data_IF_837306177361
#
_entry.id   IF_837306177361
#
_cell.length_a   1.000
_cell.length_b   1.000
_cell.length_c   1.000
_cell.angle_alpha   90.00
_cell.angle_beta   90.00
_cell.angle_gamma   90.00
#
_symmetry.space_group_name_H-M   'P 1'
#
loop_
_entity.id
_entity.type
_entity.pdbx_description
1 polymer ?
#
# COMPACT_ATOMS: atom_id res chain seq x y z
N UNK A 1 -27.19 8.18 19.05
CA UNK A 1 -26.76 7.44 18.09
C UNK A 1 -25.44 7.23 19.08
N UNK A 2 -24.68 6.31 17.93
CA UNK A 2 -23.70 5.49 18.70
C UNK A 2 -22.36 5.68 17.90
N UNK A 3 -21.07 6.06 18.30
CA UNK A 3 -19.89 5.63 17.77
C UNK A 3 -19.16 4.37 17.74
N UNK A 4 -18.83 3.84 16.39
CA UNK A 4 -18.20 2.59 16.26
C UNK A 4 -16.50 2.96 16.05
N UNK A 5 -15.64 2.03 16.44
CA UNK A 5 -14.46 1.33 16.47
C UNK A 5 -13.92 -0.10 15.85
N UNK A 6 -13.55 -0.69 14.48
CA UNK A 6 -13.58 -1.90 14.35
C UNK A 6 -12.19 -2.18 15.02
N UNK A 7 -12.39 -3.04 15.14
CA UNK A 7 -11.03 -4.32 16.05
C UNK A 7 -10.60 -5.18 14.97
N UNK A 8 -9.67 -5.78 15.53
CA UNK A 8 -9.10 -6.56 14.55
C UNK A 8 -9.01 -8.23 14.39
N UNK A 9 -9.98 -8.56 15.41
CA UNK A 9 -10.58 -10.05 15.80
C UNK A 9 -12.27 -9.64 14.82
N UNK A 10 -12.63 -8.38 14.36
CA UNK A 10 -13.77 -8.32 13.42
C UNK A 10 -14.77 -7.74 14.67
N UNK A 11 -14.92 -7.45 15.55
CA UNK A 11 -15.60 -7.03 16.34
C UNK A 11 -15.60 -5.38 16.53
N UNK A 12 -16.57 -4.38 17.18
CA UNK A 12 -16.57 -2.98 16.84
C UNK A 12 -16.72 -2.62 18.10
N UNK A 13 -15.63 -1.89 18.83
CA UNK A 13 -15.94 -1.09 20.18
C UNK A 13 -16.67 -0.11 20.01
N UNK A 14 -17.79 0.02 20.52
CA UNK A 14 -19.06 0.92 20.13
C UNK A 14 -18.88 1.77 21.96
N UNK A 15 -19.10 2.94 21.40
CA UNK A 15 -19.04 4.45 22.34
C UNK A 15 -20.45 5.33 22.31
N UNK A 16 -20.69 5.78 23.28
CA UNK A 16 -21.75 6.69 23.12
C UNK A 16 -21.06 7.97 22.60
N UNK A 17 -22.01 8.34 21.49
CA UNK A 17 -21.81 10.07 20.99
C UNK A 17 -22.05 10.79 21.82
N UNK A 18 -21.16 10.76 22.75
CA UNK A 18 -20.73 11.84 23.44
C UNK A 18 -19.57 12.46 23.50
N UNK A 19 -19.13 13.56 23.43
CA UNK A 19 -17.52 14.06 23.81
C UNK A 19 -16.55 13.69 24.47
N UNK A 20 -17.02 12.86 25.47
CA UNK A 20 -16.03 11.53 26.15
C UNK A 20 -16.32 10.50 25.86
N UNK A 21 -16.95 9.87 24.85
CA UNK A 21 -16.94 8.71 23.67
C UNK A 21 -16.19 9.19 22.96
N UNK A 22 -16.58 9.71 22.32
CA UNK A 22 -15.69 11.05 21.00
C UNK A 22 -13.85 10.58 21.52
N UNK A 23 -13.51 11.49 22.81
CA UNK A 23 -12.29 11.32 23.30
C UNK A 23 -11.55 9.72 23.40
N UNK A 24 -12.44 9.14 23.99
CA UNK A 24 -12.02 7.91 24.43
C UNK A 24 -11.34 7.15 23.54
N UNK A 25 -12.37 7.12 21.80
CA UNK A 25 -11.80 6.39 20.98
C UNK A 25 -11.04 6.92 20.33
N UNK A 26 -10.76 8.48 19.91
CA UNK A 26 -9.22 9.22 19.64
C UNK A 26 -8.12 8.53 20.25
N UNK A 27 -8.10 8.44 21.63
CA UNK A 27 -6.94 8.40 22.54
C UNK A 27 -6.73 6.57 22.32
N UNK A 28 -7.61 5.38 22.28
CA UNK A 28 -7.58 4.24 21.69
C UNK A 28 -6.94 4.22 20.23
N UNK A 29 -7.43 5.37 19.53
CA UNK A 29 -6.96 4.80 18.11
C UNK A 29 -5.26 5.34 17.96
N UNK A 30 -5.13 6.59 18.86
CA UNK A 30 -3.59 7.06 18.94
C UNK A 30 -2.94 6.41 19.49
N UNK A 31 -3.49 5.29 20.35
CA UNK A 31 -2.45 4.28 20.91
C UNK A 31 -1.92 4.92 22.56
N UNK A 32 -2.62 5.80 22.98
CA UNK A 32 -2.26 6.28 24.24
C UNK A 32 -3.10 5.68 25.51
N UNK A 33 -4.72 4.56 24.90
CA UNK A 33 -5.21 3.90 25.92
C UNK A 33 -5.19 2.47 24.91
N UNK A 34 -5.13 1.52 26.26
CA UNK A 34 -5.22 -0.06 25.52
C UNK A 34 -6.68 -0.04 25.29
N UNK A 35 -7.02 -0.88 24.06
CA UNK A 35 -8.87 -1.05 23.83
C UNK A 35 -8.78 -2.28 25.20
N UNK A 36 -10.51 -2.13 25.36
CA UNK A 36 -10.38 -3.21 26.52
C UNK A 36 -10.80 -4.58 25.73
N UNK A 37 -10.75 -5.80 26.50
CA UNK A 37 -10.68 -6.98 26.00
C UNK A 37 -8.89 -7.60 25.08
N UNK A 38 -8.63 -6.29 25.43
CA UNK A 38 -6.73 -6.78 24.87
C UNK A 38 -6.43 -6.72 23.01
N UNK A 39 -8.02 -6.42 22.83
CA UNK A 39 -7.68 -6.22 20.87
C UNK A 39 -7.03 -5.25 20.46
N UNK A 40 -6.78 -5.35 19.27
CA UNK A 40 -6.42 -3.90 18.12
C UNK A 40 -7.44 -3.44 17.38
N UNK A 41 -7.25 -1.70 17.59
CA UNK A 41 -8.28 -1.23 16.62
C UNK A 41 -7.46 -1.27 15.06
N UNK A 42 -8.60 -2.44 14.37
CA UNK A 42 -8.53 -2.30 13.13
C UNK A 42 -8.27 -0.91 12.75
N UNK A 43 -7.18 -1.02 11.44
CA UNK A 43 -6.79 0.52 10.91
C UNK A 43 -7.20 -0.20 9.49
N UNK A 44 -8.86 0.53 9.65
CA UNK A 44 -9.11 0.67 7.90
C UNK A 44 -8.35 2.05 7.42
N UNK A 45 -7.72 1.54 6.64
CA UNK A 45 -7.20 2.46 5.36
C UNK A 45 -8.36 3.21 4.94
N UNK A 46 -9.47 3.82 5.22
CA UNK A 46 -10.12 4.70 4.50
C UNK A 46 -10.02 4.79 2.79
N UNK A 47 -10.30 4.33 2.12
CA UNK A 47 -10.23 4.32 0.81
C UNK A 47 -10.05 5.87 0.19
N UNK A 48 -9.05 6.64 0.53
CA UNK A 48 -8.62 7.87 -0.22
C UNK A 48 -9.10 7.38 -1.60
N UNK A 49 -9.49 8.51 -2.26
CA UNK A 49 -10.22 8.60 -3.57
C UNK A 49 -9.11 7.34 -4.80
N UNK A 50 -9.97 6.15 -5.10
CA UNK A 50 -8.79 5.15 -5.83
C UNK A 50 -7.85 5.98 -6.11
N UNK A 51 -6.46 5.89 -5.93
CA UNK A 51 -5.07 6.15 -6.46
C UNK A 51 -5.03 5.68 -7.79
N UNK A 52 -4.78 6.31 -8.80
CA UNK A 52 -4.49 6.14 -10.23
C UNK A 52 -3.98 4.19 -10.75
N UNK A 53 -2.63 4.15 -9.62
CA UNK A 53 -2.35 2.74 -9.53
C UNK A 53 -3.67 1.89 -9.10
N UNK A 54 -4.27 1.75 -8.00
CA UNK A 54 -5.68 1.42 -7.67
C UNK A 54 -6.26 1.05 -8.53
N UNK A 55 -6.51 2.35 -9.26
CA UNK A 55 -7.59 1.58 -10.39
C UNK A 55 -7.54 0.96 -11.67
N UNK A 56 -5.98 1.12 -11.75
CA UNK A 56 -5.34 0.01 -13.09
C UNK A 56 -5.15 -1.23 -12.24
N UNK A 57 -4.93 -1.17 -10.95
CA UNK A 57 -4.70 -2.43 -10.84
C UNK A 57 -6.24 -3.41 -10.72
N UNK A 58 -7.68 -2.60 -10.17
CA UNK A 58 -9.08 -3.44 -10.20
C UNK A 58 -9.19 -3.83 -11.88
N UNK A 59 -8.34 -2.70 -13.45
CA UNK A 59 -9.17 -2.95 -14.21
C UNK A 59 -8.35 -4.23 -14.73
N UNK A 60 -6.97 -4.17 -14.62
CA UNK A 60 -6.16 -5.14 -15.29
C UNK A 60 -5.75 -6.54 -14.75
N UNK A 61 -5.99 -6.34 -13.32
CA UNK A 61 -5.60 -7.53 -12.62
C UNK A 61 -6.84 -8.12 -11.85
N UNK A 62 -7.50 -7.73 -11.23
CA UNK A 62 -9.02 -7.68 -10.77
C UNK A 62 -9.31 -7.18 -9.45
N UNK A 63 -9.84 -7.79 -8.50
CA UNK A 63 -10.31 -7.50 -7.40
C UNK A 63 -8.94 -6.89 -5.86
N UNK A 64 -9.22 -5.59 -5.70
CA UNK A 64 -8.15 -4.73 -5.04
C UNK A 64 -8.30 -5.67 -3.20
N UNK A 65 -7.92 -6.86 -3.02
CA UNK A 65 -7.64 -7.72 -1.50
C UNK A 65 -6.70 -6.74 -0.44
N UNK A 66 -6.94 -6.24 0.90
CA UNK A 66 -6.65 -5.87 2.40
C UNK A 66 -5.15 -6.22 1.83
N UNK A 67 -4.26 -7.21 1.61
CA UNK A 67 -3.35 -7.41 1.71
C UNK A 67 -2.45 -6.64 0.20
N UNK A 68 -3.30 -6.25 -0.91
CA UNK A 68 -2.71 -5.51 -2.25
C UNK A 68 -2.80 -4.65 -1.89
N UNK A 69 -3.88 -3.96 -1.13
CA UNK A 69 -3.89 -2.46 -1.03
C UNK A 69 -2.78 -1.93 -0.16
N UNK A 70 -2.47 -2.38 0.80
CA UNK A 70 -1.33 -2.11 1.71
C UNK A 70 0.09 -2.61 1.20
N UNK A 71 0.44 -3.20 0.31
CA UNK A 71 1.51 -3.66 -0.82
C UNK A 71 1.48 -2.41 -1.95
N UNK A 72 0.47 -1.94 -2.72
CA UNK A 72 0.36 -0.71 -3.32
C UNK A 72 0.56 -0.03 -2.85
N UNK A 73 0.20 0.52 -1.31
CA UNK A 73 0.25 1.75 -1.10
C UNK A 73 1.78 2.02 -0.45
N UNK A 74 2.87 0.95 -0.08
CA UNK A 74 4.21 0.99 -0.08
C UNK A 74 4.60 1.01 -1.66
N UNK A 75 4.02 0.49 -2.33
CA UNK A 75 4.80 0.32 -3.94
C UNK A 75 4.85 2.19 -4.17
N UNK A 76 3.89 2.82 -4.15
CA UNK A 76 3.34 4.13 -4.38
C UNK A 76 4.25 5.03 -3.24
N UNK A 77 4.83 4.50 -2.00
CA UNK A 77 5.64 5.59 -1.80
C UNK A 77 7.49 5.04 -2.20
N UNK A 78 7.90 3.82 -2.70
CA UNK A 78 8.92 4.06 -3.48
C UNK A 78 8.91 4.30 -5.30
N UNK A 79 7.94 4.27 -5.60
CA UNK A 79 8.01 3.76 -6.94
C UNK A 79 6.96 5.33 -7.76
N UNK A 80 7.07 5.97 -8.71
CA UNK A 80 6.83 7.07 -9.51
C UNK A 80 5.38 6.34 -9.56
N UNK A 81 4.02 6.98 -9.79
CA UNK A 81 3.22 6.06 -9.81
C UNK A 81 2.61 5.71 -11.20
N UNK A 82 3.42 6.27 -12.47
CA UNK A 82 3.59 5.85 -13.86
C UNK A 82 4.33 4.59 -14.21
N UNK A 83 5.23 4.13 -13.31
CA UNK A 83 5.85 3.09 -13.24
C UNK A 83 4.87 2.01 -12.44
N UNK A 84 4.40 1.89 -11.68
CA UNK A 84 3.32 1.10 -11.28
C UNK A 84 2.38 0.93 -12.29
N UNK A 85 1.77 1.78 -12.30
CA UNK A 85 0.60 2.22 -13.87
C UNK A 85 1.28 0.54 -14.57
N UNK A 86 2.57 1.09 -15.31
CA UNK A 86 2.90 0.55 -16.75
C UNK A 86 3.54 -0.94 -16.24
N UNK A 87 3.86 -1.80 -15.12
CA UNK A 87 4.17 -3.09 -14.90
C UNK A 87 2.45 -3.42 -14.40
N UNK A 88 1.83 -3.13 -14.19
CA UNK A 88 0.50 -3.35 -13.81
C UNK A 88 -0.05 -4.09 -15.26
N UNK A 89 0.00 -2.98 -16.21
CA UNK A 89 -0.22 -3.33 -17.65
C UNK A 89 0.35 -4.13 -18.38
N UNK A 90 1.67 -4.37 -17.99
CA UNK A 90 2.93 -5.18 -18.43
C UNK A 90 2.82 -6.59 -18.36
N UNK A 91 2.32 -6.69 -16.22
CA UNK A 91 1.54 -7.90 -16.22
C UNK A 91 0.45 -8.63 -16.81
N UNK A 92 -0.53 -7.77 -16.91
CA UNK A 92 -1.59 -7.91 -17.32
C UNK A 92 -1.38 -8.33 -18.91
N UNK A 93 -0.82 -7.35 -19.67
CA UNK A 93 -0.25 -8.37 -21.35
C UNK A 93 0.59 -9.53 -21.45
N UNK A 94 1.38 -9.72 -20.47
CA UNK A 94 1.46 -11.00 -20.39
C UNK A 94 0.97 -12.39 -19.70
N UNK A 95 -0.60 -12.15 -19.84
CA UNK A 95 -1.43 -12.64 -19.17
C UNK A 95 -0.75 -13.44 -17.55
N UNK A 96 -0.32 -12.51 -17.28
CA UNK A 96 0.67 -12.97 -15.81
C UNK A 96 -0.13 -11.86 -14.62
N UNK A 97 -1.65 -11.58 -14.41
CA UNK A 97 -2.27 -11.11 -13.70
C UNK A 97 -2.37 -11.05 -12.08
N UNK A 98 -0.76 -10.77 -11.46
CA UNK A 98 -0.69 -10.76 -10.20
C UNK A 98 0.26 -9.87 -10.14
N UNK A 99 -0.47 -9.16 -8.51
CA UNK A 99 0.75 -8.04 -8.23
C UNK A 99 2.10 -8.75 -7.71
N UNK A 100 2.56 -9.77 -7.35
CA UNK A 100 3.85 -10.50 -7.14
C UNK A 100 4.87 -10.26 -8.64
N UNK A 101 3.87 -10.31 -10.09
CA UNK A 101 4.48 -10.10 -11.03
C UNK A 101 4.40 -8.84 -11.84
N UNK A 102 3.93 -7.82 -10.92
CA UNK A 102 3.95 -6.96 -11.34
C UNK A 102 5.43 -5.82 -10.38
N UNK A 103 5.02 -6.52 -8.88
CA UNK A 103 6.34 -6.03 -8.14
C UNK A 103 7.73 -6.19 -8.65
N UNK A 104 7.69 -7.53 -9.33
CA UNK A 104 9.19 -8.61 -9.84
C UNK A 104 9.52 -7.15 -10.91
N UNK A 105 8.26 -6.90 -11.77
CA UNK A 105 9.13 -5.77 -13.16
C UNK A 105 9.02 -4.82 -12.47
N UNK A 106 8.80 -3.89 -11.39
CA UNK A 106 9.42 -2.95 -11.02
C UNK A 106 10.79 -2.85 -10.30
N UNK A 107 10.75 -4.16 -9.36
CA UNK A 107 12.07 -4.64 -9.04
C UNK A 107 13.51 -4.22 -9.76
N UNK A 108 12.96 -5.03 -10.89
CA UNK A 108 13.78 -5.30 -11.84
C UNK A 108 13.88 -3.97 -12.82
N UNK A 109 12.94 -2.72 -12.71
CA UNK A 109 13.19 -1.65 -13.57
C UNK A 109 14.18 -0.67 -12.13
N UNK A 110 14.14 -0.66 -11.13
CA UNK A 110 14.68 -0.02 -10.34
C UNK A 110 16.59 -0.33 -10.70
N UNK A 111 16.36 -1.73 -10.16
CA UNK A 111 17.63 -2.66 -10.19
C UNK A 111 18.46 -1.81 -11.82
N UNK A 112 17.92 -2.54 -12.84
CA UNK A 112 18.51 -2.62 -14.51
C UNK A 112 18.68 -1.19 -14.77
N UNK A 113 17.76 -0.15 -14.41
CA UNK A 113 17.12 1.00 -15.18
C UNK A 113 15.65 0.89 -15.90
N UNK A 114 15.34 1.57 -16.66
CA UNK A 114 13.78 1.28 -17.05
C UNK A 114 14.32 1.61 -18.36
N UNK A 115 14.52 0.62 -19.16
CA UNK A 115 14.48 1.09 -20.88
C UNK A 115 13.40 1.63 -21.58
N UNK A 116 13.67 2.68 -21.40
CA UNK A 116 12.48 3.84 -22.31
C UNK A 116 12.09 3.60 -23.68
N UNK A 117 11.44 2.36 -24.10
CA UNK A 117 11.01 1.99 -25.08
C UNK A 117 8.72 2.44 -24.60
N UNK A 118 8.47 3.65 -24.92
CA UNK A 118 7.55 3.98 -24.99
C UNK A 118 6.53 3.99 -23.60
N UNK A 119 6.83 5.29 -23.23
CA UNK A 119 5.99 6.18 -22.89
C UNK A 119 6.69 7.49 -22.23
N UNK A 120 6.07 8.64 -22.95
CA UNK A 120 5.85 10.04 -21.83
C UNK A 120 6.90 10.28 -21.18
N UNK A 121 7.96 10.98 -21.66
CA UNK A 121 9.43 11.78 -21.21
C UNK A 121 9.16 12.69 -19.97
N UNK A 122 9.47 11.48 -18.84
CA UNK A 122 9.18 12.73 -17.77
C UNK A 122 10.79 13.19 -17.67
N UNK A 123 11.14 14.56 -17.19
CA UNK A 123 12.04 15.45 -17.17
C UNK A 123 12.71 15.28 -15.59
N UNK A 124 13.12 14.45 -15.11
CA UNK A 124 14.04 14.45 -14.19
C UNK A 124 14.69 13.09 -13.97
N UNK A 125 16.26 12.89 -13.85
CA UNK A 125 16.56 11.49 -13.65
C UNK A 125 16.02 10.25 -12.63
N UNK A 126 16.85 9.40 -13.41
CA UNK A 126 16.58 8.08 -12.53
C UNK A 126 16.01 8.19 -10.85
N UNK A 127 14.74 7.86 -10.68
CA UNK A 127 15.01 7.87 -8.86
C UNK A 127 15.83 7.26 -8.05
N UNK A 128 16.00 7.70 -6.74
CA UNK A 128 16.84 7.10 -5.82
C UNK A 128 16.17 5.87 -6.15
N UNK A 129 17.10 4.88 -5.76
CA UNK A 129 17.15 3.21 -6.23
C UNK A 129 16.68 2.79 -4.68
N UNK A 130 15.38 2.31 -4.05
CA UNK A 130 15.58 1.84 -2.43
C UNK A 130 16.04 0.91 -2.65
N UNK A 131 16.55 -0.23 -3.27
CA UNK A 131 17.64 -0.67 -3.24
C UNK A 131 18.75 -0.84 -3.15
N UNK A 132 19.10 0.18 -3.43
CA UNK A 132 20.73 0.70 -3.27
C UNK A 132 21.32 0.53 -1.27
N UNK A 133 20.38 0.53 -0.87
CA UNK A 133 20.71 0.73 0.60
C UNK A 133 20.59 -1.12 1.37
N UNK A 134 20.50 -1.59 0.47
CA UNK A 134 20.38 -3.22 0.59
C UNK A 134 21.83 -3.94 -0.07
N UNK A 135 22.85 -3.07 0.44
CA UNK A 135 23.82 -4.13 -0.04
C UNK A 135 24.25 -4.90 1.31
N UNK A 136 24.38 -6.81 0.73
CA UNK A 136 24.85 -7.67 1.47
C UNK A 136 26.26 -7.41 1.46
N UNK A 137 26.48 -7.52 2.75
CA UNK A 137 27.70 -7.72 3.50
C UNK A 137 27.77 -9.43 2.77
N UNK A 138 28.57 -9.44 2.16
CA UNK A 138 29.22 -10.67 1.77
C UNK A 138 30.04 -11.05 3.20
N UNK A 139 29.99 -11.98 4.51
CA UNK A 139 30.38 -12.76 5.21
C UNK A 139 32.10 -13.33 4.59
N UNK A 140 33.02 -12.71 4.15
CA UNK A 140 33.90 -13.43 3.37
C UNK A 140 34.94 -13.83 4.68
N UNK A 141 35.13 -15.06 4.74
CA UNK A 141 35.75 -16.50 5.59
C UNK A 141 36.60 -17.05 5.24
#
# INVERSE_FOLDING_TARGET
MLLALPLTDGDLLLAVHSEGGRRLLERIEAGVEPVPGGSRVAVMVEPAALSRPAAVYEQEIGMLTPSVTVALAEAEQLYPANWIVDALREAAKRNARSWKYAEAILRRWAAEGRDDEGTERHPGGRPPNPYDAVVRRGLDG
#
